data_IF_248795030831
#
_entry.id   IF_248795030831
#
_cell.length_a   1.000
_cell.length_b   1.000
_cell.length_c   1.000
_cell.angle_alpha   90.00
_cell.angle_beta   90.00
_cell.angle_gamma   90.00
#
_symmetry.space_group_name_H-M   'P 1'
#
loop_
_entity.id
_entity.type
_entity.pdbx_description
1 polymer ?
#
# COMPACT_ATOMS: atom_id res chain seq x y z
N UNK A 1 -15.74 -18.32 23.35
CA UNK A 1 -14.77 -19.14 24.02
C UNK A 1 -14.59 -19.74 22.68
N UNK A 2 -13.16 -20.18 22.36
CA UNK A 2 -12.61 -20.94 20.85
C UNK A 2 -12.98 -22.32 20.58
N UNK A 3 -13.29 -23.16 19.64
CA UNK A 3 -13.99 -24.29 19.29
C UNK A 3 -12.99 -25.17 20.04
N UNK A 4 -11.55 -25.08 20.22
CA UNK A 4 -10.94 -25.97 20.85
C UNK A 4 -11.01 -26.15 22.24
N UNK A 5 -11.28 -24.68 23.18
CA UNK A 5 -11.56 -24.94 24.23
C UNK A 5 -12.69 -25.97 24.38
N UNK A 6 -13.42 -25.59 23.71
CA UNK A 6 -14.61 -26.59 23.72
C UNK A 6 -14.42 -28.00 23.83
N UNK A 7 -13.55 -28.53 22.87
CA UNK A 7 -13.58 -29.66 22.23
C UNK A 7 -12.57 -30.19 23.64
N UNK A 8 -11.76 -30.03 24.06
CA UNK A 8 -10.84 -29.76 25.49
C UNK A 8 -11.88 -30.50 26.39
N UNK A 9 -13.09 -29.59 26.87
CA UNK A 9 -13.91 -29.77 27.74
C UNK A 9 -14.55 -31.01 27.50
N UNK A 10 -15.32 -31.65 26.62
CA UNK A 10 -15.89 -32.14 25.54
C UNK A 10 -14.40 -33.96 26.16
N UNK A 11 -13.56 -33.73 25.97
CA UNK A 11 -12.20 -35.06 26.07
C UNK A 11 -12.50 -35.17 27.39
N UNK A 12 -12.14 -33.79 28.38
CA UNK A 12 -11.72 -34.28 29.63
C UNK A 12 -13.04 -34.55 30.18
N UNK A 13 -14.69 -34.55 29.26
CA UNK A 13 -15.97 -34.95 30.33
C UNK A 13 -16.12 -36.45 30.06
N UNK A 14 -14.84 -36.51 28.75
CA UNK A 14 -15.11 -38.33 28.23
C UNK A 14 -13.80 -39.30 29.22
N UNK A 15 -13.14 -38.35 29.66
CA UNK A 15 -11.74 -39.13 30.03
C UNK A 15 -12.44 -39.37 31.96
N UNK A 16 -13.28 -38.12 32.52
CA UNK A 16 -13.42 -38.00 33.64
C UNK A 16 -14.33 -39.42 34.13
N UNK A 17 -15.09 -39.54 32.40
CA UNK A 17 -16.22 -40.87 33.21
C UNK A 17 -16.12 -41.93 33.74
N UNK A 18 -16.97 -42.75 33.81
CA UNK A 18 -17.21 -44.02 34.00
C UNK A 18 -16.59 -45.56 33.13
N UNK A 19 -15.86 -46.02 32.95
CA UNK A 19 -15.49 -46.66 31.98
C UNK A 19 -16.10 -47.85 32.55
N UNK A 20 -16.46 -48.57 31.21
CA UNK A 20 -17.28 -50.11 31.97
C UNK A 20 -16.25 -51.27 31.47
N UNK A 21 -16.23 -52.30 32.58
CA UNK A 21 -15.23 -53.10 32.27
C UNK A 21 -15.63 -54.20 31.34
N UNK A 22 -14.76 -54.57 30.20
CA UNK A 22 -14.98 -55.68 29.41
C UNK A 22 -15.70 -55.03 27.92
N UNK A 23 -15.63 -53.08 28.06
CA UNK A 23 -16.44 -52.84 26.97
C UNK A 23 -15.23 -51.52 26.38
N UNK A 24 -16.33 -51.10 25.42
CA UNK A 24 -15.56 -49.79 24.89
C UNK A 24 -16.41 -48.32 25.46
N UNK A 25 -17.56 -48.44 26.04
CA UNK A 25 -18.50 -47.78 26.47
C UNK A 25 -17.88 -46.91 27.72
N UNK A 26 -18.30 -45.61 27.62
CA UNK A 26 -17.78 -44.57 28.74
C UNK A 26 -19.43 -43.83 29.30
N UNK A 27 -19.54 -44.01 30.51
CA UNK A 27 -20.72 -43.43 30.94
C UNK A 27 -20.40 -41.92 31.26
N UNK A 28 -21.13 -40.94 30.80
CA UNK A 28 -20.93 -39.41 30.46
C UNK A 28 -22.32 -38.90 31.18
N UNK A 29 -22.12 -37.74 31.81
CA UNK A 29 -22.66 -37.35 32.03
C UNK A 29 -23.65 -35.85 30.79
N UNK A 30 -24.85 -36.55 30.23
CA UNK A 30 -25.89 -36.32 29.28
C UNK A 30 -26.19 -34.67 29.30
N UNK A 31 -26.16 -34.23 30.17
CA UNK A 31 -26.51 -32.74 30.63
C UNK A 31 -25.40 -31.94 30.07
N UNK A 32 -24.53 -32.33 31.17
CA UNK A 32 -22.99 -31.68 30.58
C UNK A 32 -22.51 -31.95 29.26
N UNK A 33 -22.39 -32.79 28.69
CA UNK A 33 -21.96 -33.12 27.12
C UNK A 33 -23.11 -32.09 25.85
N UNK A 34 -24.07 -32.66 26.08
CA UNK A 34 -25.04 -31.44 25.54
C UNK A 34 -25.31 -30.30 25.02
N UNK A 35 -24.93 -29.42 27.01
CA UNK A 35 -24.10 -28.29 26.83
C UNK A 35 -22.82 -27.73 26.43
N UNK A 36 -22.01 -28.76 26.64
CA UNK A 36 -20.89 -28.28 25.55
C UNK A 36 -20.96 -28.15 24.10
N UNK A 37 -21.81 -29.42 23.77
CA UNK A 37 -22.63 -29.28 22.15
C UNK A 37 -23.17 -28.30 21.61
N UNK A 38 -23.98 -27.33 22.57
CA UNK A 38 -24.36 -26.40 22.39
C UNK A 38 -24.33 -25.36 21.60
N UNK A 39 -23.39 -25.00 22.80
CA UNK A 39 -22.20 -23.95 23.26
C UNK A 39 -21.26 -24.32 21.69
N UNK A 40 -20.87 -25.81 21.17
CA UNK A 40 -20.02 -25.87 19.62
C UNK A 40 -20.66 -25.28 18.99
N UNK A 41 -22.06 -25.22 18.92
CA UNK A 41 -23.00 -25.06 17.80
C UNK A 41 -23.26 -23.76 17.38
N UNK A 42 -23.56 -23.01 18.39
CA UNK A 42 -23.02 -21.21 18.43
C UNK A 42 -21.86 -20.64 18.08
N UNK A 43 -20.29 -21.33 18.43
CA UNK A 43 -19.72 -21.10 18.22
C UNK A 43 -18.73 -20.94 17.22
N UNK A 44 -19.02 -22.40 16.60
CA UNK A 44 -18.38 -22.65 14.98
C UNK A 44 -19.02 -21.96 14.06
N UNK A 45 -20.47 -21.39 13.89
CA UNK A 45 -20.39 -20.53 12.76
C UNK A 45 -20.05 -19.16 12.57
N UNK A 46 -20.03 -18.47 13.99
CA UNK A 46 -19.35 -17.43 14.19
C UNK A 46 -17.71 -17.03 13.81
N UNK A 47 -17.28 -18.08 13.68
CA UNK A 47 -15.73 -18.42 13.81
C UNK A 47 -15.90 -18.66 12.68
N UNK A 48 -16.22 -19.15 11.73
CA UNK A 48 -16.39 -19.69 10.20
C UNK A 48 -16.71 -18.53 9.90
N UNK A 49 -17.68 -17.63 9.77
CA UNK A 49 -18.39 -16.07 9.44
C UNK A 49 -16.67 -15.39 9.40
N UNK A 50 -16.59 -15.44 10.64
CA UNK A 50 -15.26 -14.79 10.50
C UNK A 50 -14.28 -15.12 9.96
N UNK A 51 -13.57 -16.17 10.05
CA UNK A 51 -12.55 -16.34 9.41
C UNK A 51 -12.76 -15.93 7.75
N UNK A 52 -13.97 -16.15 7.06
CA UNK A 52 -14.31 -16.18 5.74
C UNK A 52 -14.69 -14.28 5.35
N UNK A 53 -14.79 -13.56 6.68
CA UNK A 53 -15.07 -12.41 6.30
C UNK A 53 -13.49 -12.07 6.48
N UNK A 54 -12.19 -12.20 7.22
CA UNK A 54 -11.29 -11.62 7.32
C UNK A 54 -10.13 -12.36 5.76
N UNK A 55 -10.77 -13.55 4.90
CA UNK A 55 -10.00 -14.16 4.25
C UNK A 55 -10.38 -12.75 2.92
N UNK A 56 -12.29 -12.54 2.94
CA UNK A 56 -12.68 -11.83 1.92
C UNK A 56 -12.09 -10.45 2.22
N UNK A 57 -11.88 -9.66 3.23
CA UNK A 57 -11.07 -8.27 3.46
C UNK A 57 -9.76 -8.05 3.07
N UNK A 58 -8.85 -9.45 3.39
CA UNK A 58 -7.46 -9.77 2.77
C UNK A 58 -7.61 -9.34 1.40
N UNK A 59 -8.48 -10.24 0.75
CA UNK A 59 -7.99 -9.96 -1.30
C UNK A 59 -8.60 -8.43 -1.57
N UNK A 60 -9.81 -7.68 -0.70
CA UNK A 60 -9.99 -6.07 -0.87
C UNK A 60 -8.18 -5.35 -0.51
N UNK A 61 -8.10 -5.74 0.65
CA UNK A 61 -7.22 -4.30 1.23
C UNK A 61 -5.90 -4.97 -0.38
N UNK A 62 -5.51 -6.16 -0.59
CA UNK A 62 -4.58 -6.23 -1.76
C UNK A 62 -4.64 -5.71 -2.98
N UNK A 63 -6.09 -5.72 -3.04
CA UNK A 63 -6.38 -5.44 -4.61
C UNK A 63 -6.38 -3.73 -4.68
N UNK A 64 -6.67 -2.87 -3.18
CA UNK A 64 -6.85 -1.17 -3.25
C UNK A 64 -4.91 -0.85 -2.50
N UNK A 65 -4.49 -1.92 -2.40
CA UNK A 65 -2.86 -1.46 -2.42
C UNK A 65 -2.18 -1.62 -3.38
N UNK A 66 -2.63 -2.32 -4.35
CA UNK A 66 -1.75 -2.52 -5.67
C UNK A 66 -2.45 -1.35 -6.55
N UNK A 67 -3.87 -1.11 -6.57
CA UNK A 67 -4.17 0.11 -7.38
C UNK A 67 -3.36 1.56 -6.63
N UNK A 68 -3.26 2.13 -5.19
CA UNK A 68 -2.81 3.18 -4.59
C UNK A 68 -1.50 2.65 -5.57
N UNK A 69 -0.64 1.40 -5.24
CA UNK A 69 0.96 1.18 -5.90
C UNK A 69 0.57 2.00 -7.15
N UNK A 70 0.03 1.70 -8.13
CA UNK A 70 -0.35 1.77 -9.75
C UNK A 70 -0.38 3.36 -9.65
N UNK A 71 -1.26 3.73 -8.82
CA UNK A 71 -1.80 5.41 -8.71
C UNK A 71 -0.69 6.22 -8.15
N UNK A 72 0.12 5.41 -7.48
CA UNK A 72 1.73 6.65 -7.15
C UNK A 72 2.56 6.66 -8.34
N UNK A 73 3.28 5.27 -8.67
CA UNK A 73 3.79 4.75 -9.89
C UNK A 73 3.89 6.32 -11.09
N UNK A 74 2.63 6.18 -11.40
CA UNK A 74 1.99 7.12 -12.43
C UNK A 74 2.65 8.65 -11.88
N UNK A 75 1.77 8.96 -10.81
CA UNK A 75 1.75 10.53 -10.61
C UNK A 75 3.18 11.07 -10.03
N UNK A 76 4.46 9.80 -9.43
CA UNK A 76 5.84 10.13 -9.57
C UNK A 76 6.15 10.05 -10.95
N UNK A 77 5.93 9.26 -12.06
CA UNK A 77 6.40 9.40 -13.79
C UNK A 77 6.29 10.82 -14.10
N UNK A 78 4.45 11.14 -13.86
CA UNK A 78 4.44 12.24 -14.71
C UNK A 78 4.95 13.31 -14.13
N UNK A 79 5.42 13.57 -12.59
CA UNK A 79 5.91 14.60 -12.17
C UNK A 79 7.66 14.74 -12.54
N UNK A 80 7.79 13.37 -12.89
CA UNK A 80 9.44 13.20 -12.89
C UNK A 80 9.53 13.97 -14.24
N UNK A 81 8.70 13.63 -15.56
CA UNK A 81 8.85 13.90 -16.65
C UNK A 81 8.21 15.82 -16.91
N UNK A 82 7.27 16.22 -15.86
CA UNK A 82 7.50 17.88 -15.69
C UNK A 82 8.88 18.02 -15.40
N UNK A 83 9.34 18.07 -14.26
CA UNK A 83 10.48 18.27 -13.95
C UNK A 83 11.96 18.16 -15.04
N UNK A 84 11.75 17.10 -15.76
CA UNK A 84 12.91 17.16 -16.83
C UNK A 84 12.34 18.45 -17.64
N UNK A 85 11.23 18.28 -18.09
CA UNK A 85 10.91 19.45 -18.98
C UNK A 85 11.11 20.24 -18.74
N UNK A 86 10.95 20.98 -17.43
CA UNK A 86 11.16 22.08 -16.61
C UNK A 86 12.66 22.56 -17.15
N UNK A 87 13.62 21.38 -16.64
CA UNK A 87 14.90 21.83 -16.42
C UNK A 87 15.43 22.05 -18.07
N UNK A 88 14.71 21.53 -18.80
CA UNK A 88 15.32 21.66 -20.38
C UNK A 88 15.59 22.58 -20.58
N UNK A 89 13.72 23.66 -20.19
CA UNK A 89 13.37 25.01 -20.45
C UNK A 89 14.25 26.29 -19.89
N UNK A 90 14.68 25.80 -18.79
CA UNK A 90 15.54 26.40 -17.87
C UNK A 90 16.83 26.74 -18.54
N UNK A 91 17.28 25.38 -19.30
CA UNK A 91 18.40 25.98 -19.38
C UNK A 91 18.37 26.22 -20.64
N UNK A 92 17.38 26.00 -21.82
CA UNK A 92 16.72 26.40 -23.14
C UNK A 92 17.01 28.66 -23.15
N UNK A 93 16.17 28.62 -21.89
CA UNK A 93 16.53 30.19 -21.47
C UNK A 93 17.88 30.71 -21.12
N UNK A 94 18.40 30.00 -20.38
CA UNK A 94 19.86 30.73 -19.96
C UNK A 94 20.64 30.77 -21.31
N UNK A 95 20.91 29.78 -22.20
CA UNK A 95 21.44 29.47 -23.62
C UNK A 95 21.01 30.85 -24.20
N UNK A 96 19.69 31.16 -24.26
CA UNK A 96 18.96 32.50 -24.89
C UNK A 96 19.26 33.63 -24.41
N UNK A 97 19.42 33.88 -23.05
CA UNK A 97 19.57 34.98 -22.37
C UNK A 97 20.86 35.45 -22.87
N UNK A 98 22.19 34.41 -22.72
CA UNK A 98 23.64 34.57 -22.58
C UNK A 98 23.76 35.04 -24.72
N UNK A 99 23.48 34.44 -25.18
CA UNK A 99 23.36 34.92 -26.63
C UNK A 99 22.84 36.32 -26.86
N UNK A 100 21.69 36.76 -26.19
CA UNK A 100 21.14 38.16 -26.21
C UNK A 100 22.22 39.32 -25.60
N UNK A 101 23.13 38.96 -24.44
CA UNK A 101 24.08 39.97 -24.11
C UNK A 101 24.89 39.92 -24.77
N UNK A 102 25.43 38.61 -25.30
CA UNK A 102 26.58 38.75 -25.98
C UNK A 102 26.42 39.30 -28.01
N UNK A 103 25.25 39.42 -27.66
CA UNK A 103 24.62 40.30 -29.22
C UNK A 103 25.03 41.81 -29.21
N UNK A 104 24.45 41.86 -27.72
CA UNK A 104 24.15 43.26 -27.03
C UNK A 104 25.03 44.13 -27.01
N UNK A 105 26.59 43.15 -26.42
CA UNK A 105 27.70 43.57 -26.12
C UNK A 105 28.09 43.79 -27.66
N UNK A 106 28.55 43.05 -28.86
CA UNK A 106 29.09 43.43 -29.99
C UNK A 106 28.03 44.43 -30.74
N UNK A 107 27.01 44.72 -30.58
CA UNK A 107 26.39 46.18 -31.14
C UNK A 107 27.04 47.14 -30.21
N UNK A 108 26.83 47.06 -28.86
CA UNK A 108 27.68 48.13 -28.45
C UNK A 108 28.63 48.89 -28.64
N UNK A 109 29.83 47.84 -28.56
CA UNK A 109 31.00 47.70 -29.33
C UNK A 109 30.85 48.38 -30.78
N UNK A 110 30.47 47.60 -31.72
CA UNK A 110 30.49 48.35 -33.04
C UNK A 110 30.12 49.69 -32.77
N UNK A 111 28.75 50.13 -32.57
CA UNK A 111 29.04 51.89 -32.68
C UNK A 111 29.47 52.47 -31.88
N UNK A 112 30.50 51.83 -30.81
CA UNK A 112 30.91 52.75 -30.32
C UNK A 112 32.33 53.35 -31.79
N UNK A 113 33.06 51.69 -31.86
CA UNK A 113 34.04 51.86 -33.27
C UNK A 113 33.03 52.95 -34.33
N UNK A 114 32.10 52.60 -34.89
CA UNK A 114 31.47 54.15 -35.86
C UNK A 114 31.71 55.23 -35.24
N UNK A 115 31.28 55.52 -34.07
CA UNK A 115 31.49 56.92 -33.29
C UNK A 115 32.60 57.17 -33.62
N UNK A 116 33.37 56.61 -32.57
CA UNK A 116 34.91 56.98 -32.64
C UNK A 116 35.81 57.44 -33.69
N UNK A 117 35.06 56.32 -35.28
CA UNK A 117 36.05 56.70 -36.32
C UNK A 117 35.11 58.05 -37.25
N UNK A 118 33.56 58.18 -36.85
CA UNK A 118 33.20 59.27 -37.33
C UNK A 118 33.63 60.76 -36.87
N UNK A 119 34.27 60.75 -35.69
CA UNK A 119 34.93 62.08 -34.95
C UNK A 119 36.36 62.10 -35.77
N UNK A 120 36.93 60.71 -35.72
CA UNK A 120 38.28 61.11 -36.39
C UNK A 120 38.48 61.76 -38.29
N UNK A 121 37.26 61.38 -38.66
CA UNK A 121 37.08 61.74 -40.07
C UNK A 121 36.34 63.25 -40.53
N UNK A 122 36.32 63.84 -39.25
CA UNK A 122 36.03 65.53 -39.31
C UNK A 122 36.87 66.60 -38.75
#
# INVERSE_FOLDING_TARGET
MDIQHLVDRLEDLIDEGRHLPFSKFTVIDEERALEIIDQMRISIPEEIEKAARILGQRDRVLAQANEEAARLLQQARLKGDEMLDQEVSVQAAHNRAANVIEQARQQAAQIKAEADQYVLQV
#
